data_IF_104493925982
#
_entry.id   IF_104493925982
#
_cell.length_a   1.000
_cell.length_b   1.000
_cell.length_c   1.000
_cell.angle_alpha   90.00
_cell.angle_beta   90.00
_cell.angle_gamma   90.00
#
_symmetry.space_group_name_H-M   'P 1'
#
loop_
_entity.id
_entity.type
_entity.pdbx_description
1 polymer ?
#
# COMPACT_ATOMS: atom_id res chain seq x y z
N UNK A 1 -14.26 -22.58 -12.84
CA UNK A 1 -15.36 -22.07 -11.74
C UNK A 1 -14.99 -21.40 -10.82
N UNK A 2 -15.68 -20.16 -10.11
CA UNK A 2 -15.86 -19.27 -9.33
C UNK A 2 -15.62 -19.69 -7.89
N UNK A 3 -15.57 -19.47 -6.96
CA UNK A 3 -15.25 -19.68 -6.09
C UNK A 3 -15.84 -18.69 -4.91
N UNK A 4 -16.21 -18.72 -3.23
CA UNK A 4 -16.49 -17.52 -2.80
C UNK A 4 -15.11 -16.87 -2.29
N UNK A 5 -14.21 -17.42 -2.14
CA UNK A 5 -12.62 -16.95 -1.51
C UNK A 5 -11.81 -17.09 -2.87
N UNK A 6 -11.76 -17.45 -4.53
CA UNK A 6 -11.48 -16.79 -5.15
C UNK A 6 -12.14 -15.15 -5.93
N UNK A 7 -12.98 -14.99 -5.23
CA UNK A 7 -13.64 -14.06 -6.28
C UNK A 7 -13.60 -12.76 -4.65
N UNK A 8 -12.82 -11.57 -5.27
CA UNK A 8 -12.88 -10.37 -4.11
C UNK A 8 -13.12 -8.89 -4.77
N UNK A 9 -13.66 -8.19 -4.00
CA UNK A 9 -14.03 -6.63 -4.62
C UNK A 9 -12.89 -5.56 -4.47
N UNK A 10 -12.23 -4.77 -5.84
CA UNK A 10 -11.38 -4.30 -5.77
C UNK A 10 -12.11 -2.94 -6.56
N UNK A 11 -11.52 -1.95 -6.31
CA UNK A 11 -11.87 -0.86 -6.99
C UNK A 11 -10.67 -0.65 -8.29
N UNK A 12 -11.31 0.07 -9.36
CA UNK A 12 -10.93 -0.29 -10.53
C UNK A 12 -9.57 0.20 -10.35
N UNK A 13 -9.00 1.16 -9.68
CA UNK A 13 -7.80 1.70 -10.05
C UNK A 13 -6.76 0.28 -9.17
N UNK A 14 -7.02 -0.59 -8.10
CA UNK A 14 -6.32 -1.07 -7.69
C UNK A 14 -6.23 -2.64 -8.53
N UNK A 15 -7.53 -2.85 -8.53
CA UNK A 15 -7.77 -4.07 -9.76
C UNK A 15 -6.63 -3.78 -10.97
N UNK A 16 -6.95 -2.65 -11.68
CA UNK A 16 -5.80 -2.50 -12.83
C UNK A 16 -4.66 -2.16 -13.02
N UNK A 17 -4.20 -1.73 -11.35
CA UNK A 17 -2.61 -2.13 -11.48
C UNK A 17 -1.72 -2.88 -10.53
N UNK A 18 -3.27 -3.61 -9.89
CA UNK A 18 -2.71 -5.38 -9.32
C UNK A 18 -2.85 -5.93 -10.88
N UNK A 19 -3.70 -6.03 -12.13
CA UNK A 19 -3.58 -6.89 -13.00
C UNK A 19 -3.70 -8.13 -12.68
N UNK A 20 -2.98 -9.37 -13.73
CA UNK A 20 -2.18 -10.31 -13.47
C UNK A 20 -0.81 -10.47 -12.63
N UNK A 21 -0.05 -9.56 -12.30
CA UNK A 21 0.64 -9.73 -11.46
C UNK A 21 0.77 -10.79 -10.37
N UNK A 22 1.97 -12.06 -9.97
CA UNK A 22 1.48 -13.05 -9.54
C UNK A 22 1.84 -12.51 -8.04
N UNK A 23 0.56 -13.09 -7.09
CA UNK A 23 0.29 -12.38 -5.71
C UNK A 23 0.39 -13.76 -4.60
N UNK A 24 0.88 -14.60 -5.44
CA UNK A 24 0.55 -16.14 -4.56
C UNK A 24 2.11 -17.02 -4.78
N UNK A 25 2.44 -17.33 -4.12
CA UNK A 25 3.56 -18.67 -4.18
C UNK A 25 3.06 -20.18 -4.04
N UNK A 26 1.87 -20.29 -4.06
CA UNK A 26 0.62 -21.32 -4.12
C UNK A 26 1.33 -22.11 -5.34
N UNK A 27 1.12 -23.49 -5.54
CA UNK A 27 1.55 -24.54 -6.66
C UNK A 27 0.14 -25.30 -6.79
N UNK A 28 -0.77 -24.85 -6.16
CA UNK A 28 -2.33 -25.51 -6.15
C UNK A 28 -2.73 -25.21 -7.28
N UNK A 29 -3.20 -26.50 -7.89
CA UNK A 29 -3.91 -26.72 -9.61
C UNK A 29 -5.40 -26.75 -9.20
N UNK A 30 -5.98 -27.64 -7.95
CA UNK A 30 -6.74 -28.16 -8.29
C UNK A 30 -7.79 -27.73 -7.18
N UNK A 31 -7.33 -26.93 -6.11
CA UNK A 31 -7.56 -26.33 -4.33
C UNK A 31 -7.42 -24.81 -4.46
N UNK A 32 -7.78 -24.30 -4.15
CA UNK A 32 -7.71 -22.87 -4.02
C UNK A 32 -7.16 -22.17 -2.49
N UNK A 33 -5.80 -22.02 -2.50
CA UNK A 33 -5.06 -21.80 -1.40
C UNK A 33 -5.60 -21.40 0.00
N UNK A 34 -5.58 -21.68 0.97
CA UNK A 34 -6.51 -21.31 1.84
C UNK A 34 -5.44 -20.44 3.21
N UNK A 35 -4.40 -20.84 3.02
CA UNK A 35 -3.35 -20.19 4.11
C UNK A 35 -2.96 -18.54 3.83
N UNK A 36 -2.42 -18.19 4.79
CA UNK A 36 -2.63 -16.72 4.67
C UNK A 36 -0.92 -16.30 3.95
N UNK A 37 -0.38 -17.61 4.16
CA UNK A 37 1.15 -17.84 3.82
C UNK A 37 1.63 -17.84 2.51
N UNK A 38 0.62 -18.47 1.88
CA UNK A 38 0.07 -19.22 0.36
C UNK A 38 0.37 -17.02 -0.47
N UNK A 39 0.19 -16.29 -0.32
CA UNK A 39 -0.21 -15.21 -0.18
C UNK A 39 0.74 -14.12 0.04
N UNK A 40 1.47 -12.91 -1.46
CA UNK A 40 2.38 -12.20 -0.66
C UNK A 40 1.57 -10.81 -0.44
N UNK A 41 0.15 -11.09 -0.75
CA UNK A 41 -0.01 -9.87 -0.20
C UNK A 41 -1.11 -9.75 0.47
N UNK A 42 -1.87 -9.00 1.24
CA UNK A 42 -3.58 -8.96 2.19
C UNK A 42 -4.56 -9.26 1.27
N UNK A 43 -4.33 -10.63 1.93
CA UNK A 43 -5.92 -11.44 1.09
C UNK A 43 -7.16 -10.59 1.96
N UNK A 44 -8.14 -10.49 1.44
CA UNK A 44 -9.28 -9.59 1.68
C UNK A 44 -10.65 -10.72 2.69
N UNK A 45 -10.25 -11.82 2.81
CA UNK A 45 -11.04 -13.12 3.17
C UNK A 45 -10.07 -13.80 4.44
N UNK A 46 -8.85 -13.83 3.99
CA UNK A 46 -8.16 -14.87 4.94
C UNK A 46 -7.19 -13.67 6.07
N UNK A 47 -6.93 -12.52 5.97
CA UNK A 47 -5.32 -11.81 6.16
C UNK A 47 -6.74 -10.55 6.86
N UNK A 48 -6.16 -10.06 7.84
CA UNK A 48 -6.46 -8.85 9.02
C UNK A 48 -5.72 -7.59 8.52
N UNK A 49 -6.26 -6.92 7.39
CA UNK A 49 -6.15 -5.25 6.93
C UNK A 49 -5.10 -5.19 7.74
N UNK A 50 -6.17 -4.08 9.00
CA UNK A 50 -5.24 -3.33 9.83
C UNK A 50 -3.92 -4.05 10.79
N UNK A 51 -3.79 -4.79 10.55
CA UNK A 51 -2.59 -5.48 11.33
C UNK A 51 -1.22 -5.56 10.35
N UNK A 52 -1.77 -5.19 8.84
CA UNK A 52 -0.47 -5.52 7.45
C UNK A 52 -0.41 -3.50 6.87
N UNK A 53 -1.57 -3.29 7.30
CA UNK A 53 -1.65 -1.85 6.51
C UNK A 53 -2.35 -0.51 7.64
N UNK A 54 -1.50 0.64 7.71
CA UNK A 54 -2.05 1.69 8.25
C UNK A 54 -2.85 2.24 7.39
N UNK A 55 -3.93 2.76 7.22
CA UNK A 55 -4.78 3.75 6.28
C UNK A 55 -4.64 5.14 7.05
N UNK A 56 -3.84 5.77 6.40
CA UNK A 56 -3.50 7.65 7.11
C UNK A 56 -4.67 7.89 6.54
N UNK A 57 -4.89 8.08 4.89
CA UNK A 57 -6.05 8.69 4.38
C UNK A 57 -6.62 7.36 3.38
N UNK A 58 -8.02 7.15 3.44
CA UNK A 58 -8.24 6.54 2.53
C UNK A 58 -8.19 6.92 1.39
N UNK A 59 -7.76 6.16 0.24
CA UNK A 59 -7.78 6.38 -1.38
C UNK A 59 -6.47 7.58 -1.28
N UNK A 60 -5.72 7.76 -0.41
CA UNK A 60 -4.65 8.48 -1.00
C UNK A 60 -3.48 7.97 -0.29
N UNK A 61 -3.17 7.99 1.27
CA UNK A 61 -1.78 7.37 1.79
C UNK A 61 -2.04 6.14 2.49
N UNK A 62 -1.08 5.13 2.81
CA UNK A 62 -0.91 3.97 3.26
C UNK A 62 0.68 3.92 3.52
N UNK A 63 0.71 2.99 4.88
CA UNK A 63 2.05 2.66 5.26
C UNK A 63 2.05 1.35 5.94
N UNK A 64 2.86 0.04 5.43
CA UNK A 64 3.17 -0.89 5.71
C UNK A 64 3.26 -1.12 7.22
N UNK A 65 2.71 -2.06 7.87
CA UNK A 65 2.98 -2.72 9.52
C UNK A 65 4.07 -3.99 9.18
N UNK A 66 4.01 -4.67 8.11
CA UNK A 66 4.11 -5.99 7.41
C UNK A 66 5.11 -6.18 6.09
N UNK A 67 5.63 -7.09 5.93
CA UNK A 67 6.46 -7.38 4.59
C UNK A 67 5.08 -7.45 3.51
N UNK A 68 3.88 -8.55 3.87
CA UNK A 68 2.75 -8.37 3.52
C UNK A 68 1.94 -6.92 3.27
N UNK A 69 1.80 -6.25 3.53
CA UNK A 69 1.42 -4.75 3.65
C UNK A 69 2.12 -3.72 2.73
N UNK A 70 3.70 -4.35 3.28
CA UNK A 70 4.12 -3.35 1.96
C UNK A 70 4.22 -3.89 0.31
N UNK A 71 4.16 -5.19 0.17
CA UNK A 71 4.39 -5.82 -1.04
C UNK A 71 2.81 -5.58 -1.62
N UNK A 72 1.35 -5.70 -0.92
CA UNK A 72 0.11 -4.95 -1.42
C UNK A 72 0.17 -3.52 -2.01
N UNK A 73 0.82 -2.62 -0.99
CA UNK A 73 0.56 -1.08 -1.20
C UNK A 73 1.55 -0.45 -2.46
N UNK A 74 2.81 -1.84 -2.81
CA UNK A 74 3.38 -1.19 -3.94
C UNK A 74 2.77 -2.33 -5.11
N UNK A 75 2.31 -3.17 -5.45
CA UNK A 75 1.18 -4.12 -6.15
C UNK A 75 0.25 -3.65 -6.76
N UNK A 76 -0.54 -3.32 -5.68
CA UNK A 76 -1.92 -2.35 -6.12
C UNK A 76 -1.31 -0.58 -5.90
N UNK A 77 -0.47 -0.79 -5.91
CA UNK A 77 0.18 0.91 -6.24
C UNK A 77 -1.09 2.09 -5.29
N UNK A 78 -1.04 1.83 -3.88
CA UNK A 78 -1.94 2.23 -3.39
C UNK A 78 -1.46 3.59 -2.74
N UNK A 79 -0.26 4.15 -3.22
CA UNK A 79 0.13 5.22 -2.83
C UNK A 79 0.46 5.69 -4.07
N UNK A 80 0.09 5.04 -5.54
CA UNK A 80 0.58 5.88 -6.66
C UNK A 80 0.32 7.55 -7.19
N UNK A 81 -0.53 8.00 -6.13
CA UNK A 81 -0.50 10.05 -6.23
C UNK A 81 0.73 10.44 -5.76
N UNK A 82 1.89 9.56 -5.06
CA UNK A 82 2.91 10.31 -4.49
C UNK A 82 4.26 9.66 -6.12
N UNK A 83 3.77 8.52 -6.66
CA UNK A 83 4.33 7.93 -7.78
C UNK A 83 4.43 8.66 -9.46
N UNK A 84 3.27 9.39 -9.53
CA UNK A 84 2.75 10.38 -10.76
C UNK A 84 3.28 11.53 -10.67
N UNK A 85 4.00 11.86 -9.31
CA UNK A 85 4.26 13.39 -8.82
C UNK A 85 5.86 13.37 -9.38
N UNK A 86 5.71 12.96 -10.67
CA UNK A 86 6.69 13.69 -11.98
C UNK A 86 6.08 15.46 -12.24
N UNK A 87 6.36 16.11 -10.60
CA UNK A 87 6.27 17.46 -11.07
C UNK A 87 5.41 18.22 -11.89
N UNK A 88 3.76 17.82 -12.03
CA UNK A 88 2.99 18.20 -12.59
C UNK A 88 2.47 19.42 -12.39
N UNK A 89 2.75 20.41 -12.55
CA UNK A 89 1.90 22.10 -12.35
C UNK A 89 0.58 22.33 -11.70
N UNK A 90 0.05 21.06 -11.17
CA UNK A 90 -1.33 21.33 -10.52
C UNK A 90 -1.35 20.79 -9.11
N UNK A 91 -0.45 20.10 -8.57
CA UNK A 91 -0.20 19.44 -7.34
C UNK A 91 0.70 20.68 -6.43
N UNK A 92 0.37 21.89 -6.23
CA UNK A 92 0.67 22.95 -5.41
C UNK A 92 0.76 21.97 -3.93
N UNK A 93 1.04 20.89 -3.80
CA UNK A 93 0.35 20.07 -2.17
C UNK A 93 1.96 19.68 -1.84
N UNK A 94 2.79 20.85 -1.39
CA UNK A 94 3.51 20.24 -0.31
C UNK A 94 4.98 19.57 -0.45
N UNK A 95 6.53 20.53 -1.06
CA UNK A 95 7.43 19.73 -1.79
C UNK A 95 7.72 19.22 -0.26
N UNK A 96 7.64 19.53 1.22
CA UNK A 96 7.72 19.15 2.31
C UNK A 96 7.50 17.69 2.54
N UNK A 97 6.53 16.80 1.69
CA UNK A 97 6.07 15.65 1.97
C UNK A 97 7.13 14.52 1.46
N UNK A 98 7.46 15.21 0.02
CA UNK A 98 8.86 14.81 -0.79
C UNK A 98 10.30 14.80 -0.07
N UNK A 99 10.37 15.73 0.16
CA UNK A 99 11.62 15.69 1.32
C UNK A 99 11.59 14.89 2.31
N UNK A 100 10.97 14.85 3.16
CA UNK A 100 10.72 14.05 3.94
C UNK A 100 10.84 12.52 3.68
N UNK A 101 10.04 12.34 2.64
CA UNK A 101 9.95 11.17 2.05
C UNK A 101 11.39 10.05 1.55
N UNK A 102 12.34 11.50 1.03
CA UNK A 102 13.40 10.89 0.62
C UNK A 102 14.44 11.08 2.15
N UNK A 103 14.45 11.41 2.71
CA UNK A 103 14.83 11.71 3.93
C UNK A 103 14.71 10.37 4.87
N UNK A 104 13.20 10.11 5.01
CA UNK A 104 13.15 8.54 5.72
C UNK A 104 13.76 7.39 4.98
N UNK A 105 13.80 7.34 3.71
CA UNK A 105 14.57 6.53 3.08
C UNK A 105 16.25 6.54 2.84
N UNK A 106 16.43 7.61 3.29
CA UNK A 106 18.48 7.92 3.88
C UNK A 106 18.54 7.68 4.95
N UNK A 107 17.83 8.15 5.80
CA UNK A 107 17.93 7.45 7.37
C UNK A 107 18.28 6.02 8.25
N UNK A 108 19.10 5.77 8.60
CA UNK A 108 19.17 4.48 9.00
C UNK A 108 18.36 4.36 10.51
N UNK A 109 18.62 5.64 11.47
CA UNK A 109 17.64 5.82 12.86
C UNK A 109 16.09 5.83 13.00
N UNK A 110 15.96 4.36 13.04
CA UNK A 110 14.36 4.52 13.60
C UNK A 110 13.75 5.39 14.53
N UNK A 111 14.09 6.26 15.68
CA UNK A 111 13.79 7.35 16.06
C UNK A 111 13.39 8.39 15.42
N UNK A 112 14.12 8.92 14.25
CA UNK A 112 13.87 9.51 13.54
C UNK A 112 13.15 9.39 12.54
N UNK A 113 13.23 8.05 12.09
CA UNK A 113 12.30 7.33 10.74
C UNK A 113 10.61 7.46 11.55
N UNK A 114 10.39 7.24 13.21
CA UNK A 114 9.25 7.30 13.21
C UNK A 114 8.82 8.85 13.51
N UNK A 115 9.62 9.97 13.69
CA UNK A 115 9.09 11.13 13.96
C UNK A 115 8.90 11.95 12.10
N UNK A 116 9.48 11.04 11.41
CA UNK A 116 9.01 12.37 9.84
C UNK A 116 7.85 11.04 9.34
N UNK A 117 8.01 10.05 9.65
CA UNK A 117 6.30 9.21 9.01
C UNK A 117 5.17 9.72 9.95
N UNK A 118 5.23 10.62 11.38
CA UNK A 118 4.75 11.00 11.74
C UNK A 118 4.15 12.97 11.13
N UNK A 119 5.27 13.68 10.53
CA UNK A 119 5.32 14.98 10.12
C UNK A 119 4.77 14.48 8.83
N UNK A 120 4.99 13.45 7.92
CA UNK A 120 4.38 12.92 6.83
C UNK A 120 2.89 13.04 6.97
N UNK A 121 2.34 12.19 7.92
CA UNK A 121 1.07 11.73 8.09
C UNK A 121 0.52 12.96 8.88
N UNK A 122 0.90 13.69 9.22
CA UNK A 122 0.39 15.06 9.52
C UNK A 122 0.16 16.02 8.15
N UNK A 123 1.26 16.10 7.51
CA UNK A 123 0.93 16.64 6.48
C UNK A 123 0.05 16.21 5.28
N UNK A 124 -0.31 14.94 5.09
CA UNK A 124 -0.92 14.66 4.47
C UNK A 124 -2.46 14.35 5.01
N UNK A 125 -2.56 14.72 6.07
CA UNK A 125 -4.16 14.95 7.03
C UNK A 125 -4.50 16.50 6.45
N UNK A 126 -3.35 17.20 6.65
CA UNK A 126 -3.97 19.12 6.72
C UNK A 126 -4.03 19.41 4.67
N UNK A 127 -3.34 18.90 3.74
CA UNK A 127 -3.57 19.21 2.63
C UNK A 127 -4.96 18.51 1.93
N UNK A 128 -6.00 18.42 3.09
CA UNK A 128 -7.44 17.59 2.77
C UNK A 128 -8.21 18.96 3.21
N UNK A 129 -8.54 19.83 3.53
CA UNK A 129 -8.85 20.83 3.30
C UNK A 129 -9.02 21.75 2.51
#
# INVERSE_FOLDING_TARGET
MFEPLNLCVSCVDCNKAKSDKKVTNSKAVKKYPQDSASFFIVHPLIDDYHSNIIVIKPGRYYLAKKSKGEKTIEVCKLNRFYEFAEFGASVQDDDRIFHLSEELRKTQDETHKKAIRKLIAELAIKGAA
#
